data_IF_540287273806
#
_entry.id   IF_540287273806
#
_cell.length_a   1.000
_cell.length_b   1.000
_cell.length_c   1.000
_cell.angle_alpha   90.00
_cell.angle_beta   90.00
_cell.angle_gamma   90.00
#
_symmetry.space_group_name_H-M   'P 1'
#
loop_
_entity.id
_entity.type
_entity.pdbx_description
1 polymer ?
#
# COMPACT_ATOMS: atom_id res chain seq x y z
N UNK A 1 0.99 -18.41 -21.99
CA UNK A 1 -0.59 -17.53 -21.44
C UNK A 1 0.85 -16.51 -20.23
N UNK A 2 0.55 -15.28 -20.12
CA UNK A 2 1.53 -13.97 -20.20
C UNK A 2 1.10 -14.35 -18.72
N UNK A 3 1.67 -13.30 -17.51
CA UNK A 3 1.40 -13.73 -16.28
C UNK A 3 0.49 -12.63 -16.06
N UNK A 4 0.03 -12.35 -15.29
CA UNK A 4 -0.48 -10.67 -14.90
C UNK A 4 0.14 -10.01 -14.19
N UNK A 5 0.39 -8.85 -14.40
CA UNK A 5 1.19 -7.55 -13.65
C UNK A 5 1.09 -6.53 -13.32
N UNK A 6 1.29 -6.36 -11.98
CA UNK A 6 0.96 -5.03 -11.25
C UNK A 6 2.05 -4.27 -11.09
N UNK A 7 1.77 -3.34 -11.53
CA UNK A 7 3.00 -1.99 -11.20
C UNK A 7 2.67 -1.18 -10.62
N UNK A 8 3.29 -0.67 -9.40
CA UNK A 8 3.64 0.25 -8.93
C UNK A 8 4.44 1.61 -8.77
N UNK A 9 3.88 2.48 -9.04
CA UNK A 9 4.88 3.86 -9.35
C UNK A 9 4.57 4.67 -8.19
N UNK A 10 5.22 5.12 -7.84
CA UNK A 10 5.46 6.46 -6.83
C UNK A 10 5.72 7.66 -7.57
N UNK A 11 5.12 8.88 -7.58
CA UNK A 11 5.60 10.16 -8.34
C UNK A 11 4.98 11.16 -7.43
N UNK A 12 6.25 11.91 -7.08
CA UNK A 12 6.02 12.93 -5.94
C UNK A 12 4.41 13.13 -5.15
N UNK A 13 3.32 13.43 -5.53
CA UNK A 13 1.96 13.12 -4.63
C UNK A 13 1.36 12.67 -4.92
N UNK A 14 1.36 11.53 -5.71
CA UNK A 14 0.67 9.95 -6.33
C UNK A 14 1.41 8.61 -6.85
N UNK A 15 0.47 7.90 -6.10
CA UNK A 15 1.05 6.66 -6.06
C UNK A 15 -0.05 6.28 -7.39
N UNK A 16 0.53 5.46 -8.77
CA UNK A 16 0.02 4.82 -9.83
C UNK A 16 0.06 3.25 -9.56
N UNK A 17 -1.08 2.74 -9.23
CA UNK A 17 -1.10 1.34 -9.36
C UNK A 17 -1.73 0.88 -11.18
N UNK A 18 -0.84 0.35 -11.38
CA UNK A 18 -1.62 -0.50 -12.87
C UNK A 18 -1.47 -1.69 -12.88
N UNK A 19 -2.32 -2.22 -14.27
CA UNK A 19 -1.83 -3.89 -14.28
C UNK A 19 -2.21 -4.18 -15.89
N UNK A 20 -1.50 -5.12 -16.36
CA UNK A 20 -1.70 -5.90 -17.68
C UNK A 20 -1.87 -7.27 -17.25
N UNK A 21 -2.61 -7.34 -18.25
CA UNK A 21 -2.95 -8.80 -18.66
C UNK A 21 -3.17 -9.08 -20.04
N UNK A 22 -2.11 -9.69 -21.04
CA UNK A 22 -2.41 -10.33 -22.30
C UNK A 22 -2.59 -8.51 -23.21
N UNK A 23 -3.52 -8.72 -23.56
CA UNK A 23 -3.43 -7.28 -24.11
C UNK A 23 -4.40 -6.13 -23.83
N UNK A 24 -4.55 -5.91 -21.59
CA UNK A 24 -5.91 -5.43 -21.62
C UNK A 24 -4.56 -4.60 -20.59
N UNK A 25 -4.87 -3.40 -20.28
CA UNK A 25 -4.64 -2.97 -18.92
C UNK A 25 -5.34 -1.80 -18.36
N UNK A 26 -5.24 -1.71 -17.29
CA UNK A 26 -5.44 -0.73 -16.14
C UNK A 26 -5.24 0.14 -15.30
N UNK A 27 -5.41 1.24 -14.66
CA UNK A 27 -4.62 2.06 -14.30
C UNK A 27 -5.23 3.19 -13.08
N UNK A 28 -5.13 3.18 -11.78
CA UNK A 28 -6.27 4.06 -10.68
C UNK A 28 -4.41 4.94 -10.30
N UNK A 29 -4.96 5.87 -10.04
CA UNK A 29 -3.70 6.94 -8.96
C UNK A 29 -4.64 7.27 -7.91
N UNK A 30 -3.42 7.39 -6.86
CA UNK A 30 -4.16 7.53 -5.63
C UNK A 30 -3.76 8.85 -5.28
N UNK A 31 -4.28 9.77 -5.03
CA UNK A 31 -3.91 11.36 -4.73
C UNK A 31 -3.32 11.45 -3.73
N UNK A 32 -2.01 11.38 -3.20
CA UNK A 32 -1.75 11.19 -1.73
C UNK A 32 -2.22 12.65 -1.07
N UNK A 33 -1.55 13.60 -1.47
CA UNK A 33 -2.04 14.73 -0.62
C UNK A 33 -3.42 15.14 -0.41
N UNK A 34 -4.68 14.65 -1.10
CA UNK A 34 -5.55 14.98 -1.01
C UNK A 34 -6.17 14.01 -0.24
N UNK A 35 -5.89 12.93 -0.04
CA UNK A 35 -6.22 11.38 0.75
C UNK A 35 -5.48 11.86 2.33
N UNK A 36 -4.33 12.38 2.67
CA UNK A 36 -4.08 12.58 3.32
C UNK A 36 -4.57 13.62 4.12
N UNK A 37 -4.77 14.49 3.41
CA UNK A 37 -5.19 16.14 4.27
C UNK A 37 -6.66 15.66 4.63
N UNK A 38 -7.46 14.74 4.00
CA UNK A 38 -8.90 14.50 4.66
C UNK A 38 -8.67 13.44 6.17
N UNK A 39 -7.70 12.55 5.89
CA UNK A 39 -7.43 11.41 7.04
C UNK A 39 -7.16 12.88 8.45
N UNK A 40 -6.24 13.29 8.44
CA UNK A 40 -5.53 14.64 9.30
C UNK A 40 -6.37 15.51 9.25
N UNK A 41 -7.74 15.99 8.75
CA UNK A 41 -8.79 16.88 8.72
C UNK A 41 -10.03 16.08 9.38
N UNK A 42 -10.35 15.08 9.39
CA UNK A 42 -10.66 14.20 10.40
C UNK A 42 -10.62 13.07 11.64
N UNK A 43 -9.19 13.64 12.15
CA UNK A 43 -8.09 12.76 12.90
C UNK A 43 -8.81 11.11 12.62
N UNK A 44 -8.69 10.75 11.59
CA UNK A 44 -8.38 9.17 11.11
C UNK A 44 -6.90 8.32 11.18
N UNK A 45 -7.26 7.35 11.71
CA UNK A 45 -6.02 6.63 11.46
C UNK A 45 -5.20 6.66 10.52
N UNK A 46 -4.20 7.36 10.36
CA UNK A 46 -3.45 7.26 8.94
C UNK A 46 -2.87 5.78 7.69
N UNK A 47 -2.22 5.34 8.65
CA UNK A 47 -1.59 4.18 8.00
C UNK A 47 -2.69 2.91 7.91
N UNK A 48 -3.67 2.79 8.97
CA UNK A 48 -5.03 1.97 8.50
C UNK A 48 -5.41 2.39 7.42
N UNK A 49 -5.76 3.75 7.40
CA UNK A 49 -7.05 4.33 6.22
C UNK A 49 -5.95 4.12 4.94
N UNK A 50 -4.43 4.46 4.87
CA UNK A 50 -3.90 4.55 3.87
C UNK A 50 -4.20 2.92 3.28
N UNK A 51 -3.50 2.11 4.53
CA UNK A 51 -3.76 0.67 3.83
C UNK A 51 -5.02 0.15 3.23
N UNK A 52 -6.06 0.44 3.82
CA UNK A 52 -7.56 -0.07 3.03
C UNK A 52 -7.82 0.81 1.68
N UNK A 53 -7.23 1.81 1.45
CA UNK A 53 -7.37 2.66 0.13
C UNK A 53 -6.67 2.05 -0.52
N UNK A 54 -5.39 1.45 -0.13
CA UNK A 54 -4.45 0.66 -1.09
C UNK A 54 -4.78 -0.48 -1.50
N UNK A 55 -4.69 -1.30 -0.60
CA UNK A 55 -5.62 -2.40 -1.28
C UNK A 55 -7.07 -2.72 -1.76
N UNK A 56 -8.13 -1.39 -1.62
CA UNK A 56 -9.10 -1.43 -2.09
C UNK A 56 -8.46 -1.08 -4.24
N UNK A 57 -7.64 0.10 -4.11
CA UNK A 57 -7.26 0.33 -5.67
C UNK A 57 -6.57 -1.04 -5.81
N UNK A 58 -5.69 -1.58 -6.04
CA UNK A 58 -5.07 -2.70 -6.32
C UNK A 58 -6.56 -3.54 -6.69
N UNK A 59 -7.16 -4.04 -6.03
CA UNK A 59 -8.17 -5.23 -6.38
C UNK A 59 -9.04 -4.39 -7.27
N UNK A 60 -9.68 -2.97 -7.10
CA UNK A 60 -10.12 -2.11 -8.55
C UNK A 60 -9.62 -2.47 -9.88
N UNK A 61 -8.34 -2.30 -9.73
CA UNK A 61 -7.39 -1.91 -10.72
C UNK A 61 -7.30 -3.84 -11.12
N UNK A 62 -6.87 -4.52 -10.73
CA UNK A 62 -6.71 -5.75 -10.97
C UNK A 62 -8.18 -6.63 -11.42
N UNK A 63 -8.96 -6.03 -11.06
CA UNK A 63 -9.96 -7.09 -11.04
C UNK A 63 -10.83 -6.58 -12.96
N UNK A 64 -10.55 -5.33 -12.94
CA UNK A 64 -10.88 -5.10 -14.69
C UNK A 64 -10.13 -5.64 -15.52
N UNK A 65 -8.91 -6.15 -15.78
CA UNK A 65 -8.11 -6.94 -16.64
C UNK A 65 -8.27 -8.57 -16.38
N UNK A 66 -8.20 -8.90 -15.37
CA UNK A 66 -7.95 -10.16 -14.77
C UNK A 66 -8.87 -10.00 -13.36
N UNK A 67 -10.19 -10.90 -13.90
CA UNK A 67 -10.92 -10.94 -13.01
C UNK A 67 -10.72 -11.99 -12.21
N UNK A 68 -10.86 -12.11 -10.80
CA UNK A 68 -10.15 -13.20 -10.12
C UNK A 68 -11.96 -13.30 -8.77
N UNK A 69 -11.97 -14.56 -8.31
CA UNK A 69 -12.75 -14.75 -6.92
C UNK A 69 -11.84 -14.05 -5.77
N UNK A 70 -10.55 -14.56 -5.55
CA UNK A 70 -9.92 -14.20 -4.23
C UNK A 70 -8.50 -13.66 -4.62
N UNK A 71 -8.28 -12.88 -3.38
CA UNK A 71 -7.20 -12.29 -3.66
C UNK A 71 -6.29 -12.40 -2.73
N UNK A 72 -5.35 -13.10 -2.65
CA UNK A 72 -4.14 -12.60 -1.53
C UNK A 72 -3.40 -11.78 -1.70
N UNK A 73 -2.82 -10.86 -0.12
CA UNK A 73 -1.97 -9.68 -0.65
C UNK A 73 -0.94 -10.28 0.88
N UNK A 74 0.04 -10.45 0.79
CA UNK A 74 1.15 -10.46 1.25
C UNK A 74 2.24 -9.06 1.55
N UNK A 75 2.65 -8.34 2.42
CA UNK A 75 3.38 -7.14 2.84
C UNK A 75 3.80 -7.04 3.86
N UNK A 76 5.19 -6.10 4.24
CA UNK A 76 5.69 -5.50 5.20
C UNK A 76 5.19 -4.57 5.46
N UNK A 77 5.01 -4.12 6.59
CA UNK A 77 5.14 -2.85 7.09
C UNK A 77 6.08 -2.13 8.11
N UNK A 78 6.70 -1.31 7.77
CA UNK A 78 8.22 -1.28 8.57
C UNK A 78 8.14 0.60 9.00
N UNK A 79 7.87 0.85 9.91
CA UNK A 79 7.59 2.44 10.67
C UNK A 79 8.93 2.96 11.72
N UNK A 80 9.31 4.01 11.77
CA UNK A 80 10.21 4.85 12.70
C UNK A 80 10.03 4.78 14.04
N UNK A 81 8.44 4.68 14.47
CA UNK A 81 8.23 4.64 15.26
C UNK A 81 6.96 3.93 15.83
N UNK A 82 5.73 3.64 16.99
CA UNK A 82 4.28 2.93 16.32
C UNK A 82 3.84 4.08 15.58
N UNK A 83 2.73 3.74 14.78
CA UNK A 83 2.09 3.82 13.48
C UNK A 83 1.59 5.30 13.80
N UNK A 84 0.82 5.98 14.37
CA UNK A 84 0.13 7.21 14.42
C UNK A 84 1.29 8.63 15.00
N UNK A 85 2.53 7.54 15.70
CA UNK A 85 3.84 9.23 16.18
C UNK A 85 4.29 8.49 14.47
N UNK A 86 4.50 7.80 13.83
CA UNK A 86 5.85 7.90 12.70
C UNK A 86 5.30 8.76 12.09
N UNK A 87 6.50 9.67 11.70
CA UNK A 87 6.85 10.32 10.39
C UNK A 87 7.27 9.60 8.95
N UNK A 88 8.02 8.37 8.95
CA UNK A 88 8.40 7.48 8.16
C UNK A 88 7.62 6.26 8.07
N UNK A 89 6.90 5.64 7.37
CA UNK A 89 6.82 4.55 7.11
C UNK A 89 6.70 4.00 6.15
N UNK A 90 7.41 2.73 5.64
CA UNK A 90 7.54 1.77 4.45
C UNK A 90 6.85 0.78 4.46
N UNK A 91 6.23 0.56 2.93
CA UNK A 91 5.33 -0.53 2.26
C UNK A 91 6.43 -1.27 1.62
N UNK A 92 6.40 -2.59 1.92
CA UNK A 92 7.05 -3.49 1.12
C UNK A 92 6.61 -4.74 0.80
N UNK A 93 5.70 -4.79 -1.03
CA UNK A 93 4.49 -5.54 -1.49
C UNK A 93 5.92 -7.17 -1.50
N UNK A 94 4.89 -8.10 -0.93
CA UNK A 94 6.03 -9.38 -0.96
C UNK A 94 5.42 -10.12 -2.23
N UNK A 95 4.14 -10.76 -1.73
CA UNK A 95 3.28 -11.33 -3.00
C UNK A 95 2.01 -10.77 -3.09
N UNK A 96 1.48 -11.26 -4.64
CA UNK A 96 0.19 -10.84 -4.63
C UNK A 96 -0.68 -12.49 -5.20
N UNK A 97 -1.69 -12.83 -5.43
CA UNK A 97 -1.96 -14.14 -5.81
C UNK A 97 -3.34 -14.46 -6.27
N UNK A 98 -3.95 -14.32 -7.02
CA UNK A 98 -5.31 -14.33 -7.60
C UNK A 98 -5.67 -15.41 -8.10
N UNK A 99 -6.47 -16.05 -7.03
CA UNK A 99 -7.34 -17.31 -7.97
C UNK A 99 -6.11 -18.36 -8.15
N UNK A 100 -5.21 -18.32 -7.19
CA UNK A 100 -4.14 -19.39 -7.27
C UNK A 100 -2.96 -18.95 -8.25
N UNK A 101 -3.08 -17.67 -9.30
CA UNK A 101 -1.96 -17.28 -10.02
C UNK A 101 -0.83 -15.99 -9.55
N UNK A 102 0.06 -16.46 -9.36
CA UNK A 102 0.87 -15.22 -8.92
C UNK A 102 1.21 -14.26 -9.73
N UNK A 103 0.89 -12.74 -9.16
CA UNK A 103 1.13 -11.66 -9.99
C UNK A 103 2.68 -11.47 -10.22
N UNK A 104 3.52 -11.10 -11.23
CA UNK A 104 4.56 -10.38 -10.97
C UNK A 104 4.43 -9.06 -10.57
N UNK A 105 5.16 -8.49 -9.73
CA UNK A 105 5.26 -7.20 -9.24
C UNK A 105 6.72 -6.56 -9.89
N UNK A 106 6.47 -5.38 -10.26
CA UNK A 106 6.90 -4.08 -10.96
C UNK A 106 7.57 -2.70 -9.98
N UNK A 107 7.76 -2.73 -8.99
CA UNK A 107 7.65 -1.33 -7.82
C UNK A 107 6.73 -2.13 -6.86
N UNK A 108 7.51 -2.17 -5.89
CA UNK A 108 6.71 -3.00 -4.57
C UNK A 108 7.09 -2.37 -3.15
N UNK A 109 7.59 -1.17 -3.14
CA UNK A 109 7.93 -0.48 -2.28
C UNK A 109 7.92 1.06 -2.38
N UNK A 110 6.55 1.60 -1.42
CA UNK A 110 6.06 2.41 -1.32
C UNK A 110 6.63 3.36 0.34
N UNK A 111 7.31 4.52 -0.30
CA UNK A 111 7.74 5.05 1.60
C UNK A 111 6.94 6.26 1.37
N UNK A 112 6.53 6.57 2.51
CA UNK A 112 5.26 7.56 3.29
C UNK A 112 6.22 8.42 4.41
N UNK A 113 6.45 9.98 4.00
CA UNK A 113 7.22 10.71 5.05
C UNK A 113 6.37 11.37 4.63
N UNK A 114 6.47 11.88 6.41
CA UNK A 114 5.37 13.62 6.82
C UNK A 114 6.76 13.84 7.48
N UNK A 115 6.51 15.79 8.39
CA UNK A 115 7.15 16.38 9.18
C UNK A 115 7.53 15.77 10.43
N UNK A 116 8.38 14.99 10.75
CA UNK A 116 8.86 15.07 11.62
C UNK A 116 8.76 15.90 13.12
N UNK A 117 7.28 15.98 13.58
CA UNK A 117 7.47 17.01 14.45
C UNK A 117 7.63 15.93 16.51
N UNK A 118 8.58 15.12 16.45
CA UNK A 118 7.99 14.49 17.70
C UNK A 118 9.31 15.16 18.19
N UNK A 119 9.21 15.18 19.93
CA UNK A 119 10.20 15.57 20.56
C UNK A 119 11.50 14.91 21.15
N UNK A 120 13.03 15.44 21.38
CA UNK A 120 14.29 14.50 21.16
C UNK A 120 13.87 13.47 22.42
N UNK A 121 12.97 13.23 23.34
CA UNK A 121 13.16 12.40 23.77
C UNK A 121 12.30 11.39 23.16
N UNK A 122 11.03 11.80 22.76
CA UNK A 122 9.74 10.25 21.74
C UNK A 122 11.03 10.12 20.51
N UNK A 123 12.06 10.83 19.84
CA UNK A 123 13.27 10.55 19.04
C UNK A 123 13.84 9.10 19.92
N UNK A 124 14.35 9.63 20.92
CA UNK A 124 15.57 8.78 21.95
C UNK A 124 15.00 7.16 21.98
N UNK A 125 13.57 7.35 22.18
CA UNK A 125 12.82 5.86 22.53
C UNK A 125 12.13 5.20 21.47
N UNK A 126 11.93 5.84 20.59
CA UNK A 126 11.64 4.99 19.03
C UNK A 126 11.88 4.02 18.89
N UNK A 127 12.74 3.75 18.70
CA UNK A 127 13.78 1.89 19.00
C UNK A 127 12.47 1.15 19.50
N UNK A 128 11.98 1.53 20.13
CA UNK A 128 11.02 0.34 21.30
C UNK A 128 9.83 0.36 20.66
N UNK A 129 9.26 1.14 20.06
CA UNK A 129 8.27 1.36 19.58
C UNK A 129 7.79 1.06 17.98
N UNK A 130 9.26 0.66 17.33
CA UNK A 130 9.20 0.80 16.00
C UNK A 130 8.31 -0.62 15.27
N UNK A 131 7.00 -0.29 14.36
CA UNK A 131 7.20 -1.66 13.75
C UNK A 131 7.77 -2.01 12.39
N UNK A 132 8.05 -3.25 13.00
CA UNK A 132 8.08 -3.89 11.39
C UNK A 132 7.12 -5.29 11.69
N UNK A 133 6.28 -5.56 10.72
CA UNK A 133 4.56 -6.50 10.82
C UNK A 133 4.82 -6.42 9.58
N UNK A 134 4.67 -8.04 9.36
CA UNK A 134 4.21 -9.00 8.00
C UNK A 134 2.64 -8.83 8.49
N UNK A 135 1.85 -8.60 7.14
CA UNK A 135 0.39 -8.72 6.91
C UNK A 135 0.29 -9.75 6.16
N UNK A 136 -0.57 -10.64 5.89
CA UNK A 136 -1.45 -11.68 5.16
C UNK A 136 -2.53 -11.27 4.80
N UNK A 137 -3.40 -10.96 3.98
CA UNK A 137 -5.06 -10.80 3.76
C UNK A 137 -5.39 -11.44 2.66
N UNK A 138 -6.51 -12.18 3.00
CA UNK A 138 -7.55 -12.81 1.50
C UNK A 138 -8.92 -11.88 1.59
N UNK A 139 -9.07 -11.60 0.21
CA UNK A 139 -10.16 -10.85 -0.25
C UNK A 139 -11.02 -11.90 -0.98
N UNK A 140 -12.21 -11.76 -1.03
CA UNK A 140 -13.47 -12.44 -1.60
C UNK A 140 -14.31 -11.73 -2.43
N UNK A 141 -14.06 -11.34 -3.56
CA UNK A 141 -15.01 -10.84 -4.68
C UNK A 141 -16.02 -11.18 -4.56
N UNK A 142 -17.38 -10.56 -4.18
CA UNK A 142 -18.64 -10.60 -4.67
C UNK A 142 -19.41 -10.61 -5.78
#
# INVERSE_FOLDING_TARGET
MDMPLLIIKTKKNNIIIATKHDSKTAKHDIQLKLVLGYYWKNNLPFVEKFMELFETVIRRTLIQVFPFKKLYLKYNIESNDDLEESSVFKITLMDIIADDVELELVGNEITLEGIDNRGTMSKMTSFRRKVNETIEKEFVSQ
#
